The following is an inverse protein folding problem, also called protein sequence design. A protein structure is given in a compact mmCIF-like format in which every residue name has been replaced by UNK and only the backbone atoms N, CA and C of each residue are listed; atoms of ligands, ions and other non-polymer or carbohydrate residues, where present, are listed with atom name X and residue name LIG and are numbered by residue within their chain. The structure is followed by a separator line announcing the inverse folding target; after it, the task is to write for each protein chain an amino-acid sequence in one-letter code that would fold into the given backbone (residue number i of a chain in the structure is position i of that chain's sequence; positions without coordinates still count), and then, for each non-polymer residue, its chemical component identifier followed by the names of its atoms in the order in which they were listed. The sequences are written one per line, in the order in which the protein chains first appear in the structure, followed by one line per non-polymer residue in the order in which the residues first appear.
data_IF_737915113635
#
_entry.id   IF_737915113635
#
_cell.length_a   1.000
_cell.length_b   1.000
_cell.length_c   1.000
_cell.angle_alpha   90.00
_cell.angle_beta   90.00
_cell.angle_gamma   90.00
#
_symmetry.space_group_name_H-M   'P 1'
#
loop_
_entity.id
_entity.type
_entity.pdbx_description
1 polymer ?
#
# COMPACT_ATOMS: atom_id res chain seq x y z
N UNK A 1 17.24 20.57 26.71
CA UNK A 1 17.50 18.94 27.28
C UNK A 1 16.71 18.65 28.29
N UNK A 2 15.37 19.36 28.06
CA UNK A 2 14.02 18.41 29.16
C UNK A 2 12.98 18.40 28.64
N UNK A 3 12.70 17.89 26.99
CA UNK A 3 11.65 17.37 26.80
C UNK A 3 11.74 15.83 26.26
N UNK A 4 12.68 15.11 26.65
CA UNK A 4 12.62 13.49 26.77
C UNK A 4 12.28 13.04 27.94
N UNK A 5 11.82 13.13 29.00
CA UNK A 5 11.24 12.71 30.15
C UNK A 5 9.89 12.66 30.45
N UNK A 6 9.24 13.77 29.98
CA UNK A 6 7.60 13.18 30.13
C UNK A 6 6.94 12.24 29.61
N UNK A 7 7.73 11.56 28.38
CA UNK A 7 6.87 10.61 27.42
C UNK A 7 7.17 9.25 28.47
N UNK A 8 8.41 8.91 29.36
CA UNK A 8 8.70 7.97 30.19
C UNK A 8 7.28 8.00 31.36
N UNK A 9 7.19 8.73 31.76
CA UNK A 9 5.95 8.78 32.88
C UNK A 9 4.39 8.55 32.37
N UNK A 10 4.45 8.03 30.82
CA UNK A 10 3.13 8.14 30.61
C UNK A 10 2.45 7.02 30.62
N UNK A 11 3.12 5.29 31.17
CA UNK A 11 2.59 4.52 30.97
C UNK A 11 2.68 3.65 32.90
N UNK A 12 2.37 4.60 33.87
CA UNK A 12 2.49 4.15 35.33
C UNK A 12 1.38 2.77 35.56
N UNK A 13 2.09 3.06 36.84
CA UNK A 13 0.77 1.91 37.52
C UNK A 13 -0.97 2.11 37.80
N UNK A 14 -1.09 3.25 37.28
CA UNK A 14 -2.39 3.85 37.77
C UNK A 14 -3.05 3.68 36.50
N UNK A 15 -2.10 3.77 35.26
CA UNK A 15 -2.33 4.06 33.53
C UNK A 15 -2.66 2.65 33.08
N UNK A 16 -1.86 1.70 33.81
CA UNK A 16 -2.25 0.37 33.69
C UNK A 16 -3.28 0.09 34.78
N UNK A 17 -3.66 0.59 35.63
CA UNK A 17 -5.59 0.12 36.56
C UNK A 17 -6.01 0.85 35.25
N UNK A 18 -5.89 1.52 35.05
CA UNK A 18 -7.19 2.59 34.32
C UNK A 18 -7.21 1.51 32.60
N UNK A 19 -6.00 0.93 32.17
CA UNK A 19 -6.41 -0.23 31.14
C UNK A 19 -6.63 -1.27 30.78
N UNK A 20 -6.93 -2.31 32.34
CA UNK A 20 -6.91 -3.35 32.85
C UNK A 20 -8.52 -3.05 33.31
N UNK A 21 -9.47 -1.46 33.80
CA UNK A 21 -10.86 -1.48 33.80
C UNK A 21 -11.12 -1.49 32.38
N UNK A 22 -10.25 -0.86 31.48
CA UNK A 22 -11.25 -0.75 30.38
C UNK A 22 -11.05 -2.31 29.48
N UNK A 23 -10.18 -3.29 29.60
CA UNK A 23 -10.36 -4.45 28.74
C UNK A 23 -11.63 -5.12 29.40
N UNK A 24 -11.70 -5.24 30.88
CA UNK A 24 -12.61 -6.09 31.47
C UNK A 24 -14.35 -5.18 31.39
N UNK A 25 -14.38 -4.17 30.84
CA UNK A 25 -15.53 -3.61 31.41
C UNK A 25 -15.71 -3.49 29.33
N UNK A 26 -15.06 -3.91 28.39
CA UNK A 26 -15.13 -3.48 26.69
C UNK A 26 -14.88 -4.87 26.28
N UNK A 27 -15.38 -6.23 26.29
CA UNK A 27 -15.22 -7.21 25.51
C UNK A 27 -14.60 -7.15 23.99
N UNK A 28 -14.91 -6.38 23.36
CA UNK A 28 -14.78 -5.77 22.00
C UNK A 28 -13.56 -5.77 21.65
N UNK A 29 -12.74 -4.78 22.45
CA UNK A 29 -11.42 -4.06 23.17
C UNK A 29 -10.34 -5.08 23.30
N UNK A 30 -11.56 -6.10 24.81
CA UNK A 30 -10.65 -7.32 25.34
C UNK A 30 -10.23 -7.98 23.94
N UNK A 31 -10.65 -8.19 22.80
CA UNK A 31 -10.50 -9.59 22.04
C UNK A 31 -10.11 -8.79 21.22
N UNK A 32 -9.62 -7.95 20.66
CA UNK A 32 -8.89 -6.94 19.42
C UNK A 32 -7.13 -6.67 20.15
N UNK A 33 -7.43 -6.43 21.78
CA UNK A 33 -6.07 -6.18 21.53
C UNK A 33 -5.14 -7.33 22.35
N UNK A 34 -5.78 -8.27 23.02
CA UNK A 34 -4.99 -9.48 23.18
C UNK A 34 -4.25 -10.25 22.64
N UNK A 35 -4.29 -10.01 20.96
CA UNK A 35 -3.33 -10.23 19.47
C UNK A 35 -1.85 -9.97 20.35
N UNK A 36 -2.07 -8.83 20.75
CA UNK A 36 -0.60 -7.65 21.10
C UNK A 36 -0.17 -7.69 22.23
N UNK A 37 -1.48 -7.95 23.42
CA UNK A 37 -1.14 -7.76 24.83
C UNK A 37 -0.37 -9.43 25.58
N UNK A 38 1.17 -9.20 26.03
CA UNK A 38 1.34 -9.98 26.83
C UNK A 38 1.39 -9.37 28.24
N UNK A 39 1.02 -10.19 29.33
CA UNK A 39 0.76 -10.01 30.49
C UNK A 39 1.46 -9.56 31.80
N UNK A 40 2.96 -10.10 30.87
CA UNK A 40 4.10 -9.59 31.53
C UNK A 40 4.18 -8.28 31.77
N UNK A 41 3.59 -7.54 30.50
CA UNK A 41 4.22 -6.34 30.37
C UNK A 41 3.51 -5.36 31.40
N UNK A 42 2.43 -5.50 32.27
CA UNK A 42 2.14 -5.28 33.44
C UNK A 42 3.04 -5.48 34.34
N UNK A 43 3.45 -4.10 35.21
CA UNK A 43 4.26 -4.43 36.68
C UNK A 43 3.72 -4.74 38.10
N UNK A 44 2.00 -4.74 37.67
CA UNK A 44 1.52 -5.50 39.38
C UNK A 44 0.51 -6.42 38.89
N UNK A 45 1.41 -7.26 39.79
CA UNK A 45 1.10 -8.77 39.65
C UNK A 45 -0.21 -9.66 39.68
N UNK A 46 -1.07 -8.52 40.78
CA UNK A 46 -2.48 -8.84 40.96
C UNK A 46 -3.57 -8.81 39.45
N UNK A 47 -3.27 -7.34 38.29
CA UNK A 47 -3.22 -7.37 37.39
C UNK A 47 -3.12 -8.37 36.36
N UNK A 48 -1.82 -9.08 36.04
CA UNK A 48 -1.53 -10.13 35.60
C UNK A 48 -2.06 -11.09 35.86
N UNK A 49 -2.38 -11.53 37.30
CA UNK A 49 -3.53 -12.81 37.47
C UNK A 49 -4.65 -12.55 36.94
N UNK A 50 -5.28 -11.44 37.13
CA UNK A 50 -6.69 -11.26 37.25
C UNK A 50 -7.09 -11.01 35.45
N UNK A 51 -6.16 -10.49 34.57
CA UNK A 51 -6.08 -10.88 33.50
C UNK A 51 -5.87 -11.89 32.32
N UNK A 52 -4.98 -13.11 33.35
CA UNK A 52 -4.72 -13.86 32.81
C UNK A 52 -6.18 -14.86 33.26
N UNK A 53 -6.56 -14.94 34.40
CA UNK A 53 -8.53 -15.51 34.59
C UNK A 53 -9.40 -15.33 33.63
N UNK A 54 -9.54 -14.08 33.37
CA UNK A 54 -10.17 -13.25 32.61
C UNK A 54 -10.14 -13.75 31.28
N UNK A 55 -8.96 -13.92 30.65
CA UNK A 55 -8.67 -14.63 28.98
C UNK A 55 -8.99 -15.98 29.16
N UNK A 56 -8.55 -16.75 30.60
CA UNK A 56 -8.45 -18.54 30.15
C UNK A 56 -10.17 -18.60 30.36
N UNK A 57 -11.03 -17.86 31.37
CA UNK A 57 -12.41 -17.93 31.22
C UNK A 57 -12.79 -18.18 29.65
N UNK A 58 -12.35 -16.86 28.98
CA UNK A 58 -13.04 -17.10 27.51
C UNK A 58 -12.67 -17.74 26.50
N UNK A 59 -10.90 -18.53 26.75
CA UNK A 59 -10.64 -19.57 26.23
C UNK A 59 -11.74 -20.81 26.42
N UNK A 60 -11.88 -21.02 27.48
CA UNK A 60 -12.69 -22.31 28.07
C UNK A 60 -14.16 -21.98 27.86
N UNK A 61 -14.70 -20.80 27.99
CA UNK A 61 -16.34 -20.90 28.32
C UNK A 61 -16.70 -20.18 26.37
N UNK A 62 -15.64 -19.69 25.41
CA UNK A 62 -16.15 -18.89 24.57
C UNK A 62 -16.42 -17.58 25.08
N UNK A 63 -16.82 -16.85 26.16
CA UNK A 63 -17.70 -15.81 26.30
C UNK A 63 -16.53 -15.29 27.54
N UNK A 64 -16.49 -13.75 27.82
CA UNK A 64 -15.88 -13.27 28.56
C UNK A 64 -16.33 -13.02 29.92
N UNK A 65 -15.97 -13.13 30.93
CA UNK A 65 -16.69 -13.27 32.41
C UNK A 65 -17.22 -11.77 33.10
N UNK A 66 -18.51 -11.86 33.58
CA UNK A 66 -18.89 -10.30 33.87
C UNK A 66 -17.90 -10.12 35.69
N UNK A 67 -17.64 -9.30 35.93
CA UNK A 67 -16.68 -8.92 37.17
C UNK A 67 -16.92 -9.80 38.28
N UNK A 68 -18.44 -10.07 38.22
CA UNK A 68 -18.52 -10.76 39.87
C UNK A 68 -18.36 -12.10 39.55
N UNK A 69 -18.72 -12.71 38.51
CA UNK A 69 -17.85 -14.33 37.91
C UNK A 69 -16.66 -14.96 37.81
N UNK A 70 -15.75 -13.31 37.26
CA UNK A 70 -14.53 -13.13 37.53
C UNK A 70 -14.09 -13.59 38.92
N UNK A 71 -14.62 -12.91 39.75
CA UNK A 71 -14.77 -13.30 41.28
C UNK A 71 -14.33 -14.53 41.95
N UNK A 72 -15.29 -15.09 41.21
CA UNK A 72 -15.57 -16.62 41.53
C UNK A 72 -14.12 -17.66 40.89
N UNK A 73 -14.14 -16.93 39.53
CA UNK A 73 -13.18 -17.97 38.79
C UNK A 73 -11.99 -17.93 39.71
N UNK A 74 -11.32 -16.57 40.19
CA UNK A 74 -9.77 -16.20 40.37
C UNK A 74 -10.21 -16.92 41.65
N UNK A 75 -11.34 -17.71 42.50
CA UNK A 75 -11.13 -17.80 43.85
C UNK A 75 -10.68 -19.47 43.64
N UNK A 76 -11.04 -20.30 43.19
CA UNK A 76 -11.03 -21.68 42.40
C UNK A 76 -9.31 -21.68 41.88
N UNK A 77 -8.59 -20.47 40.99
CA UNK A 77 -7.72 -20.57 40.97
C UNK A 77 -6.92 -20.34 42.07
N UNK A 78 -7.30 -19.44 42.96
CA UNK A 78 -6.53 -19.18 44.09
C UNK A 78 -5.78 -19.47 45.35
N UNK A 79 -6.33 -21.19 44.99
CA UNK A 79 -5.91 -22.57 45.78
C UNK A 79 -4.17 -22.41 45.71
N UNK A 80 -3.74 -21.42 44.95
CA UNK A 80 -2.15 -21.63 44.39
C UNK A 80 -1.59 -20.20 45.31
N UNK A 81 -2.50 -19.27 45.17
CA UNK A 81 -2.13 -17.87 45.43
C UNK A 81 -1.80 -17.78 47.53
N UNK A 82 -0.75 -17.23 48.12
CA UNK A 82 -0.50 -16.79 49.10
C UNK A 82 -2.07 -15.75 49.97
N UNK A 83 -2.83 -16.02 50.82
CA UNK A 83 -3.48 -15.31 51.94
C UNK A 83 -3.31 -13.52 51.34
N UNK A 84 -2.45 -13.12 51.87
CA UNK A 84 -2.53 -11.36 51.29
C UNK A 84 -2.44 -11.42 49.86
N UNK A 85 -1.77 -12.66 48.71
CA UNK A 85 -2.07 -12.32 47.49
C UNK A 85 -3.69 -11.90 47.23
N UNK A 86 -4.40 -13.03 47.58
CA UNK A 86 -5.66 -12.85 47.42
C UNK A 86 -6.63 -11.96 47.76
N UNK A 87 -6.17 -10.75 49.21
CA UNK A 87 -6.97 -10.45 49.57
C UNK A 87 -6.42 -9.07 48.34
N UNK A 88 -5.58 -8.55 48.49
CA UNK A 88 -5.23 -7.41 47.58
C UNK A 88 -5.69 -7.69 46.01
N UNK A 89 -6.11 -8.55 45.66
CA UNK A 89 -6.61 -9.19 44.26
C UNK A 89 -7.90 -8.86 44.59
N UNK A 90 -8.62 -9.32 45.75
CA UNK A 90 -10.45 -9.12 45.76
C UNK A 90 -10.43 -7.37 46.20
N UNK A 91 -9.99 -6.85 46.63
CA UNK A 91 -9.42 -5.27 47.17
C UNK A 91 -9.25 -4.41 45.68
N UNK A 92 -8.97 -4.55 44.72
CA UNK A 92 -8.83 -4.30 43.79
C UNK A 92 -9.90 -4.54 42.61
N UNK A 93 -10.39 -5.49 42.51
CA UNK A 93 -11.62 -6.41 41.75
C UNK A 93 -12.78 -5.47 42.68
N UNK A 94 -12.96 -5.20 43.83
CA UNK A 94 -14.16 -4.66 44.48
C UNK A 94 -13.83 -2.77 44.05
N UNK A 95 -12.76 -2.80 43.89
CA UNK A 95 -12.29 -0.97 43.61
C UNK A 95 -12.57 -0.92 41.89
N UNK A 96 -12.78 -1.84 41.28
CA UNK A 96 -13.20 -1.65 39.71
C UNK A 96 -14.55 -1.85 39.98
N UNK A 97 -15.17 -2.31 40.50
CA UNK A 97 -17.13 -2.51 40.57
C UNK A 97 -17.53 -1.11 41.00
N UNK A 98 -16.80 -0.11 42.40
CA UNK A 98 -17.14 1.00 42.78
C UNK A 98 -16.76 2.15 41.59
N UNK A 99 -15.77 2.13 41.15
CA UNK A 99 -14.72 3.34 40.05
C UNK A 99 -15.92 3.77 39.16
N UNK A 100 -17.04 3.39 38.95
CA UNK A 100 -17.99 3.30 37.40
C UNK A 100 -17.10 3.68 36.12
N UNK A 101 -17.29 3.82 35.09
CA UNK A 101 -16.70 3.83 33.96
C UNK A 101 -15.45 4.94 33.57
N UNK A 102 -14.89 4.37 33.04
CA UNK A 102 -13.67 5.27 32.77
C UNK A 102 -13.45 6.19 32.08
N UNK A 103 -13.21 7.61 32.21
CA UNK A 103 -13.91 8.77 31.40
C UNK A 103 -13.07 9.23 30.19
N UNK A 104 -11.76 8.26 30.31
CA UNK A 104 -10.71 8.38 29.55
C UNK A 104 -10.35 7.20 28.69
N UNK A 105 -11.33 6.39 28.31
CA UNK A 105 -11.39 4.76 28.08
C UNK A 105 -10.86 5.05 26.22
N UNK A 106 -11.79 6.44 25.67
CA UNK A 106 -11.01 5.91 24.43
C UNK A 106 -9.54 6.34 24.27
N UNK A 107 -9.10 7.78 24.97
CA UNK A 107 -7.75 7.68 24.82
C UNK A 107 -6.65 6.73 25.42
N UNK A 108 -7.20 5.40 26.55
CA UNK A 108 -6.81 4.38 26.70
C UNK A 108 -6.61 3.90 25.63
N UNK A 109 -7.77 3.23 24.93
CA UNK A 109 -7.48 2.01 23.91
C UNK A 109 -6.97 2.53 22.89
N UNK A 110 -6.58 3.92 22.19
CA UNK A 110 -5.70 4.72 21.48
C UNK A 110 -3.98 4.29 21.96
N UNK A 111 -3.89 4.43 23.24
CA UNK A 111 -2.62 4.64 23.17
C UNK A 111 -2.10 3.36 24.32
N UNK A 112 -3.15 1.84 24.16
CA UNK A 112 -2.43 0.71 24.83
C UNK A 112 -1.51 0.39 23.66
N UNK A 113 -2.12 0.09 22.35
CA UNK A 113 -1.07 -0.18 21.22
C UNK A 113 0.07 0.23 21.39
N UNK A 114 0.69 1.61 21.76
CA UNK A 114 1.81 2.09 22.26
C UNK A 114 2.25 1.78 23.01
N UNK A 115 1.92 1.46 23.91
CA UNK A 115 2.46 0.47 25.24
C UNK A 115 2.86 -0.80 25.01
N UNK A 116 2.38 -1.40 24.40
CA UNK A 116 2.16 -3.01 23.76
C UNK A 116 3.96 -2.55 23.09
N UNK A 117 3.58 -1.98 21.72
CA UNK A 117 4.74 -2.30 21.23
C UNK A 117 5.87 -1.47 22.11
N UNK A 118 6.13 -0.47 22.62
CA UNK A 118 6.67 -0.28 23.40
C UNK A 118 7.69 -1.40 24.36
N UNK A 119 6.55 -1.82 25.17
CA UNK A 119 7.29 -2.93 25.76
C UNK A 119 8.18 -4.18 24.93
N UNK A 120 7.42 -4.14 23.77
CA UNK A 120 7.55 -5.41 22.70
C UNK A 120 9.03 -4.68 22.29
N UNK A 121 8.95 -3.68 22.06
CA UNK A 121 10.57 -3.17 22.01
C UNK A 121 11.69 -3.51 22.33
N UNK A 122 11.39 -3.01 24.09
CA UNK A 122 12.59 -3.12 25.13
C UNK A 122 12.86 -4.36 25.19
N UNK A 123 11.66 -5.40 25.16
CA UNK A 123 12.15 -7.28 25.28
C UNK A 123 12.92 -7.71 24.22
N UNK A 124 12.94 -6.99 22.52
CA UNK A 124 13.06 -7.25 21.81
C UNK A 124 14.87 -6.75 21.72
N UNK A 125 14.89 -5.83 22.42
CA UNK A 125 16.16 -5.04 22.80
C UNK A 125 17.57 -5.91 23.31
N UNK A 126 16.82 -6.70 24.44
CA UNK A 126 17.10 -7.12 25.25
C UNK A 126 17.37 -8.62 24.72
N UNK A 127 16.35 -9.43 23.83
CA UNK A 127 16.61 -10.55 23.23
C UNK A 127 18.24 -10.33 22.25
N UNK A 128 17.53 -8.99 21.47
CA UNK A 128 18.88 -8.84 20.58
C UNK A 128 19.97 -8.51 21.23
N UNK A 129 20.51 -8.24 21.92
CA UNK A 129 21.60 -7.87 22.79
C UNK A 129 21.99 -9.21 23.50
N UNK A 130 21.52 -10.42 23.90
CA UNK A 130 22.25 -11.79 24.22
C UNK A 130 22.32 -12.29 23.21
N UNK A 131 21.68 -12.41 21.85
CA UNK A 131 21.93 -12.93 20.74
C UNK A 131 23.10 -12.50 20.40
N UNK A 132 23.44 -11.33 20.27
CA UNK A 132 24.73 -10.79 19.42
C UNK A 132 25.77 -11.10 20.52
N UNK A 133 25.57 -11.44 21.79
CA UNK A 133 26.84 -11.56 22.72
C UNK A 133 27.18 -13.67 22.85
N UNK A 134 26.24 -14.07 22.49
CA UNK A 134 25.99 -15.64 22.40
C UNK A 134 26.62 -15.89 20.67
N UNK A 135 26.05 -15.78 19.87
CA UNK A 135 26.56 -16.26 18.33
C UNK A 135 27.31 -15.28 17.80
N UNK A 136 28.36 -15.44 16.67
CA UNK A 136 28.69 -14.50 15.88
C UNK A 136 28.81 -15.03 14.13
N UNK A 137 28.11 -13.71 13.39
CA UNK A 137 27.62 -14.02 12.03
C UNK A 137 26.85 -13.24 11.42
N UNK A 138 26.50 -13.47 10.03
CA UNK A 138 25.25 -12.52 9.42
C UNK A 138 23.79 -12.67 9.57
N UNK A 139 24.14 -14.39 10.19
CA UNK A 139 22.78 -14.87 9.87
C UNK A 139 21.95 -14.29 11.40
N UNK A 140 22.58 -14.01 12.58
CA UNK A 140 22.37 -13.29 13.81
C UNK A 140 21.58 -12.07 13.79
N UNK A 141 22.22 -11.09 12.57
CA UNK A 141 21.83 -9.70 11.78
C UNK A 141 20.72 -9.91 11.25
N UNK A 142 20.42 -10.65 10.52
CA UNK A 142 18.99 -10.92 10.26
C UNK A 142 17.74 -11.49 11.01
N UNK A 143 18.15 -12.28 11.83
CA UNK A 143 17.35 -12.50 12.93
C UNK A 143 17.01 -11.41 13.76
N UNK A 144 17.59 -10.89 13.80
CA UNK A 144 17.54 -9.50 14.99
C UNK A 144 16.60 -8.67 13.96
N UNK A 145 17.29 -8.22 12.97
CA UNK A 145 16.17 -7.24 12.23
C UNK A 145 14.88 -7.99 11.46
N UNK A 146 14.40 -9.04 11.88
CA UNK A 146 13.49 -10.02 11.17
C UNK A 146 12.70 -9.41 12.72
N UNK A 147 12.83 -9.63 13.71
CA UNK A 147 12.46 -9.49 14.98
C UNK A 147 11.93 -8.30 15.17
N UNK A 148 12.66 -7.32 14.49
CA UNK A 148 12.30 -5.55 15.24
C UNK A 148 11.62 -5.15 14.11
N UNK A 149 11.23 -5.79 12.41
CA UNK A 149 10.45 -5.90 11.81
C UNK A 149 8.92 -6.08 12.18
N UNK A 150 8.76 -7.18 12.68
CA UNK A 150 7.92 -8.13 13.49
C UNK A 150 7.22 -6.87 14.02
N UNK A 151 7.98 -6.55 15.26
CA UNK A 151 7.15 -5.71 16.34
C UNK A 151 6.78 -4.26 15.32
N UNK A 152 7.68 -4.03 14.37
CA UNK A 152 7.47 -2.68 13.70
C UNK A 152 5.86 -2.64 13.28
N UNK A 153 5.77 -4.01 12.47
CA UNK A 153 4.60 -4.34 11.49
C UNK A 153 3.46 -4.97 12.68
N UNK A 154 3.59 -5.59 14.23
CA UNK A 154 2.46 -5.90 14.93
C UNK A 154 1.28 -4.17 15.30
N UNK A 155 0.20 -4.26 15.04
CA UNK A 155 -0.79 -3.66 15.93
C UNK A 155 -1.90 -4.21 16.07
N UNK A 156 -3.00 -3.08 16.47
CA UNK A 156 -4.32 -3.80 16.12
C UNK A 156 -4.82 -3.42 14.94
N UNK A 157 -5.45 -4.22 14.15
CA UNK A 157 -5.87 -3.90 13.13
C UNK A 157 -7.17 -4.02 13.57
N UNK A 158 -7.43 -2.49 13.51
CA UNK A 158 -8.96 -1.87 13.49
C UNK A 158 -9.68 -2.92 12.38
N UNK A 159 -10.03 -4.01 12.11
CA UNK A 159 -10.71 -4.32 11.11
C UNK A 159 -12.02 -4.94 11.58
N UNK A 160 -13.03 -3.60 12.49
CA UNK A 160 -14.09 -3.71 12.07
C UNK A 160 -14.47 -3.69 10.60
N UNK A 161 -14.90 -4.97 10.06
CA UNK A 161 -14.58 -5.41 8.47
C UNK A 161 -16.41 -3.93 8.25
N UNK A 162 -16.57 -4.34 6.67
CA UNK A 162 -17.63 -3.36 6.49
C UNK A 162 -18.91 -4.48 6.25
N UNK A 163 -20.09 -3.64 7.77
CA UNK A 163 -21.64 -4.28 8.15
C UNK A 163 -22.04 -4.10 6.76
N UNK A 164 -22.48 -4.98 5.95
CA UNK A 164 -23.11 -5.04 4.42
C UNK A 164 -23.91 -4.28 4.61
N UNK A 165 -25.32 -3.95 5.26
CA UNK A 165 -26.10 -3.30 5.65
C UNK A 165 -26.13 -1.95 6.16
N UNK A 166 -25.75 -1.91 7.23
CA UNK A 166 -25.07 -0.56 8.39
C UNK A 166 -24.66 0.07 7.86
N UNK A 167 -23.65 -0.48 6.95
CA UNK A 167 -22.42 0.47 6.04
C UNK A 167 -23.12 1.31 4.84
N UNK A 168 -24.28 0.97 4.48
CA UNK A 168 -25.01 0.95 3.32
C UNK A 168 -24.33 2.14 2.52
N UNK A 169 -24.23 3.29 3.02
CA UNK A 169 -24.71 4.52 2.70
C UNK A 169 -22.91 5.01 2.03
N UNK A 170 -22.23 4.49 3.38
CA UNK A 170 -20.89 4.69 2.78
C UNK A 170 -20.30 3.93 1.13
N UNK A 171 -20.65 2.70 1.47
CA UNK A 171 -20.93 2.78 -0.25
C UNK A 171 -21.13 3.28 -1.62
N UNK A 172 -22.12 4.80 -1.41
CA UNK A 172 -22.91 5.08 -2.26
C UNK A 172 -22.35 6.68 -2.20
N UNK A 173 -21.14 6.65 -1.70
CA UNK A 173 -20.29 8.05 -1.39
C UNK A 173 -19.68 8.12 -3.08
N UNK A 174 -20.12 9.22 -3.59
CA UNK A 174 -19.59 9.38 -5.28
C UNK A 174 -18.01 9.18 -5.16
N UNK A 175 -17.47 9.50 -4.17
CA UNK A 175 -15.94 9.75 -4.35
C UNK A 175 -14.89 9.26 -3.37
N UNK A 176 -15.50 7.88 -3.42
CA UNK A 176 -14.78 6.92 -2.75
C UNK A 176 -13.12 6.19 -3.32
N UNK A 177 -13.49 6.59 -4.75
CA UNK A 177 -12.11 5.94 -5.06
C UNK A 177 -11.28 6.96 -5.96
N UNK A 178 -11.97 8.21 -5.68
CA UNK A 178 -10.76 9.43 -5.97
C UNK A 178 -9.50 9.07 -7.33
N UNK A 179 -10.12 9.03 -8.25
CA UNK A 179 -9.37 8.70 -9.31
C UNK A 179 -8.22 10.21 -9.83
N UNK A 180 -6.77 9.54 -10.17
CA UNK A 180 -5.88 10.39 -11.06
C UNK A 180 -5.95 10.05 -12.57
N UNK A 181 -6.15 11.77 -13.12
CA UNK A 181 -6.17 10.76 -14.78
C UNK A 181 -4.96 10.56 -14.75
N UNK A 182 -5.09 9.68 -16.05
CA UNK A 182 -3.44 9.55 -16.92
C UNK A 182 -3.30 10.37 -17.95
N UNK A 183 -4.40 11.61 -18.41
CA UNK A 183 -4.20 12.17 -19.34
C UNK A 183 -4.54 11.20 -20.67
N UNK A 184 -4.89 10.63 -20.83
CA UNK A 184 -5.64 9.35 -21.67
C UNK A 184 -6.94 9.38 -21.83
N UNK A 185 -7.55 10.20 -22.38
CA UNK A 185 -9.30 10.37 -22.42
C UNK A 185 -9.42 9.00 -22.81
N UNK A 186 -9.08 7.84 -23.44
CA UNK A 186 -9.66 6.95 -23.43
C UNK A 186 -9.85 5.58 -22.59
N UNK A 187 -7.94 6.12 -22.15
CA UNK A 187 -8.00 5.04 -20.81
C UNK A 187 -8.42 5.42 -19.44
N UNK A 188 -8.89 6.71 -19.54
CA UNK A 188 -9.58 7.39 -18.08
C UNK A 188 -10.97 6.89 -18.23
N UNK A 189 -11.60 7.03 -19.17
CA UNK A 189 -12.73 6.89 -19.41
C UNK A 189 -12.94 5.17 -19.18
N UNK A 190 -12.24 4.20 -19.21
CA UNK A 190 -12.43 2.94 -19.45
C UNK A 190 -11.78 2.79 -17.85
N UNK A 191 -11.49 3.47 -17.21
CA UNK A 191 -11.23 3.24 -15.79
C UNK A 191 -11.43 4.23 -15.08
N UNK A 192 -12.86 4.57 -14.77
CA UNK A 192 -13.82 5.88 -14.50
C UNK A 192 -13.06 6.89 -14.04
N UNK A 193 -12.04 7.35 -14.75
CA UNK A 193 -11.29 8.73 -14.50
C UNK A 193 -9.78 8.54 -13.80
N UNK A 194 -9.08 7.49 -14.35
CA UNK A 194 -8.03 6.99 -14.17
C UNK A 194 -7.46 5.72 -13.15
N UNK A 195 -6.60 6.07 -12.36
CA UNK A 195 -5.99 4.91 -11.23
C UNK A 195 -6.85 5.81 -9.85
N UNK A 196 -7.57 5.14 -9.10
CA UNK A 196 -7.73 5.45 -7.64
C UNK A 196 -6.57 5.03 -6.42
N UNK A 197 -7.35 5.94 -5.69
CA UNK A 197 -6.27 5.81 -4.76
C UNK A 197 -6.31 3.98 -3.73
N UNK A 198 -5.28 3.56 -3.01
CA UNK A 198 -4.66 2.56 -3.45
C UNK A 198 -4.94 1.50 -4.07
N UNK A 199 -4.71 1.72 -5.69
CA UNK A 199 -4.70 1.03 -6.59
C UNK A 199 -3.35 0.91 -7.44
N UNK A 200 -3.19 0.29 -7.94
CA UNK A 200 -1.66 -0.69 -8.81
C UNK A 200 -1.66 -0.49 -9.92
N UNK A 201 -0.93 0.12 -10.80
CA UNK A 201 -1.12 0.17 -11.90
C UNK A 201 0.52 0.02 -12.73
N UNK A 202 0.27 -0.74 -13.49
CA UNK A 202 1.54 -1.49 -14.30
C UNK A 202 1.61 -1.17 -15.92
N UNK A 203 2.63 -0.44 -16.68
CA UNK A 203 2.65 0.03 -18.05
C UNK A 203 3.71 -1.07 -18.59
N UNK A 204 3.59 -2.13 -19.33
CA UNK A 204 4.75 -3.36 -19.87
C UNK A 204 4.68 -2.85 -20.84
N UNK A 205 6.29 -3.54 -21.42
CA UNK A 205 6.88 -3.37 -22.62
C UNK A 205 8.06 -3.91 -22.55
N UNK A 206 8.59 -3.79 -24.30
CA UNK A 206 10.02 -4.58 -24.28
C UNK A 206 10.44 -3.02 -24.20
N UNK A 207 11.86 -3.39 -23.97
CA UNK A 207 13.24 -2.04 -24.52
C UNK A 207 13.25 -1.20 -25.24
N UNK A 208 13.12 0.15 -25.02
CA UNK A 208 13.12 1.22 -26.17
C UNK A 208 11.58 1.38 -26.28
N UNK A 209 10.64 0.19 -25.71
CA UNK A 209 9.57 0.49 -26.63
C UNK A 209 8.77 1.85 -26.28
N UNK A 210 9.38 2.81 -25.06
CA UNK A 210 8.83 4.35 -24.68
C UNK A 210 8.02 4.40 -23.40
N UNK A 211 8.08 3.34 -22.53
CA UNK A 211 7.40 2.80 -20.87
C UNK A 211 7.69 4.18 -20.22
N UNK A 212 9.36 4.82 -20.15
CA UNK A 212 9.34 5.64 -19.41
C UNK A 212 8.86 6.87 -20.14
N UNK A 213 9.06 7.04 -21.35
CA UNK A 213 8.11 8.58 -21.54
C UNK A 213 6.63 8.17 -21.43
N UNK A 214 5.89 7.40 -21.54
CA UNK A 214 4.26 7.08 -21.44
C UNK A 214 4.18 7.02 -19.81
N UNK A 215 5.55 6.90 -18.68
CA UNK A 215 4.74 7.16 -17.36
C UNK A 215 5.72 8.88 -17.15
N UNK A 216 6.42 9.56 -17.52
CA UNK A 216 6.70 10.89 -17.41
C UNK A 216 5.45 11.61 -18.37
N UNK A 217 5.23 11.46 -19.06
CA UNK A 217 3.88 11.96 -19.74
C UNK A 217 2.48 12.07 -18.99
N UNK A 218 2.20 11.09 -18.38
CA UNK A 218 1.10 10.66 -16.96
C UNK A 218 1.43 11.46 -16.13
N UNK A 219 2.55 11.51 -15.60
CA UNK A 219 2.68 12.23 -14.17
C UNK A 219 3.19 13.63 -14.87
N UNK A 220 3.12 14.37 -15.81
CA UNK A 220 3.03 15.80 -16.44
C UNK A 220 1.84 15.87 -16.27
N UNK A 221 0.29 14.99 -17.03
CA UNK A 221 -0.83 15.14 -17.16
C UNK A 221 -1.22 15.25 -16.09
N UNK A 222 -1.49 14.55 -15.03
CA UNK A 222 -1.56 14.87 -13.15
C UNK A 222 -0.92 15.78 -13.06
N UNK A 223 -0.06 16.44 -12.82
CA UNK A 223 0.30 17.68 -12.40
C UNK A 223 -0.42 18.86 -13.04
N UNK A 224 -0.45 18.52 -14.12
CA UNK A 224 -0.80 19.77 -14.91
C UNK A 224 -2.73 19.62 -14.90
N UNK A 225 -3.51 18.73 -13.93
CA UNK A 225 -4.61 18.46 -13.66
C UNK A 225 -4.86 19.12 -12.66
N UNK A 226 -3.86 18.94 -11.64
CA UNK A 226 -3.75 19.88 -10.07
C UNK A 226 -3.39 18.45 -8.96
N UNK A 227 -3.38 17.52 -9.38
CA UNK A 227 -2.32 16.58 -8.55
C UNK A 227 -1.02 16.89 -7.74
N UNK A 228 -1.04 16.66 -6.78
CA UNK A 228 0.51 16.26 -6.23
C UNK A 228 1.14 14.82 -6.33
N UNK A 229 1.78 15.41 -7.04
CA UNK A 229 2.81 13.51 -8.35
C UNK A 229 4.05 13.72 -7.43
N UNK A 230 4.50 12.26 -7.06
CA UNK A 230 5.63 11.58 -6.45
C UNK A 230 6.42 11.31 -7.61
N UNK A 231 7.75 11.05 -8.45
CA UNK A 231 8.21 10.21 -9.64
C UNK A 231 9.42 10.30 -8.58
N UNK A 232 9.82 8.79 -8.41
CA UNK A 232 10.88 8.26 -8.07
C UNK A 232 11.38 7.03 -9.70
N UNK A 233 12.97 7.56 -9.82
CA UNK A 233 13.79 7.16 -10.81
C UNK A 233 14.64 6.43 -10.36
N UNK A 234 14.96 5.14 -10.47
CA UNK A 234 16.02 4.37 -10.43
C UNK A 234 16.99 4.32 -11.42
N UNK A 235 16.74 4.72 -12.71
CA UNK A 235 17.53 4.33 -14.00
C UNK A 235 18.12 5.92 -14.37
N UNK A 236 17.24 7.08 -14.47
CA UNK A 236 17.79 8.00 -14.46
C UNK A 236 18.43 8.99 -13.95
N UNK A 237 18.60 9.80 -14.29
CA UNK A 237 18.47 11.66 -13.36
C UNK A 237 17.33 11.96 -12.92
N UNK A 238 17.22 12.97 -11.87
CA UNK A 238 16.37 13.74 -11.38
C UNK A 238 16.47 14.62 -12.57
N UNK A 239 17.19 15.15 -13.28
CA UNK A 239 17.37 16.21 -14.01
C UNK A 239 16.65 15.85 -15.24
N UNK A 240 16.96 14.71 -16.47
CA UNK A 240 16.43 14.09 -17.16
C UNK A 240 15.25 13.89 -16.94
N UNK A 241 14.77 13.35 -16.15
CA UNK A 241 12.51 13.38 -16.12
C UNK A 241 12.54 14.37 -16.23
N UNK A 242 12.72 15.36 -15.04
CA UNK A 242 12.47 17.12 -15.02
C UNK A 242 12.80 17.50 -16.78
N UNK A 243 13.50 17.47 -17.34
CA UNK A 243 13.11 17.72 -19.12
C UNK A 243 12.54 17.14 -19.37
N UNK A 244 12.27 16.30 -19.44
CA UNK A 244 10.69 14.62 -20.51
C UNK A 244 10.27 15.41 -19.77
N UNK A 245 9.38 16.27 -18.44
CA UNK A 245 8.15 16.99 -18.12
C UNK A 245 8.08 18.14 -18.66
N UNK A 246 9.09 18.81 -18.64
CA UNK A 246 9.23 20.06 -19.49
C UNK A 246 8.72 19.86 -20.81
N UNK A 247 9.39 19.28 -21.72
CA UNK A 247 8.85 18.67 -22.91
C UNK A 247 7.40 18.62 -22.82
N UNK A 248 6.50 17.81 -22.27
CA UNK A 248 5.09 17.22 -22.39
C UNK A 248 4.50 18.57 -21.91
N UNK A 249 4.79 19.05 -20.97
CA UNK A 249 4.23 20.11 -20.71
C UNK A 249 4.15 21.94 -21.48
N UNK A 250 5.30 21.57 -22.28
CA UNK A 250 5.38 22.82 -23.26
C UNK A 250 4.70 22.52 -24.56
N UNK A 251 5.21 21.21 -24.59
CA UNK A 251 5.02 20.98 -26.49
C UNK A 251 6.68 21.29 -26.64
N UNK A 252 7.57 22.08 -26.62
CA UNK A 252 9.08 21.96 -26.95
C UNK A 252 9.78 21.09 -26.93
N UNK A 253 10.53 20.64 -27.76
CA UNK A 253 10.86 18.97 -28.16
C UNK A 253 12.23 19.22 -27.54
N UNK A 254 12.39 17.78 -26.27
CA UNK A 254 14.33 18.20 -25.14
C UNK A 254 14.96 19.01 -26.08
N UNK A 255 15.33 18.89 -27.33
CA UNK A 255 16.20 19.43 -27.79
C UNK A 255 16.47 21.30 -27.42
N UNK A 256 15.39 21.53 -27.92
CA UNK A 256 14.74 22.96 -27.53
C UNK A 256 14.74 23.39 -26.39
N UNK A 257 14.11 22.77 -25.58
CA UNK A 257 14.16 23.38 -24.10
C UNK A 257 15.42 24.86 -23.52
N UNK A 258 16.49 23.94 -23.91
CA UNK A 258 17.91 24.94 -23.67
C UNK A 258 17.93 26.75 -24.29
N UNK A 259 17.56 26.24 -25.51
CA UNK A 259 17.13 27.64 -25.69
C UNK A 259 16.24 28.27 -25.48
N UNK A 260 15.19 27.98 -25.01
CA UNK A 260 13.80 28.70 -24.61
C UNK A 260 13.29 28.12 -23.09
N UNK A 261 14.74 28.58 -22.56
CA UNK A 261 14.29 28.44 -21.08
C UNK A 261 13.54 29.39 -19.90
N UNK A 262 13.12 30.46 -20.77
CA UNK A 262 12.14 31.58 -19.77
C UNK A 262 10.74 31.22 -20.17
N UNK A 263 10.80 30.73 -21.86
CA UNK A 263 9.41 30.44 -22.08
C UNK A 263 8.92 29.22 -21.49
N UNK A 264 10.12 28.19 -21.22
CA UNK A 264 9.40 27.26 -20.09
C UNK A 264 9.09 27.36 -19.08
N UNK A 265 10.09 28.05 -18.08
CA UNK A 265 9.57 28.50 -17.00
C UNK A 265 7.94 29.19 -16.52
N UNK A 266 8.19 30.37 -17.59
CA UNK A 266 6.76 30.69 -17.39
C UNK A 266 5.57 29.79 -17.70
N UNK A 267 5.64 28.96 -18.63
CA UNK A 267 4.46 27.63 -19.07
C UNK A 267 4.35 26.86 -17.92
N UNK A 268 5.38 26.61 -17.35
CA UNK A 268 5.15 25.40 -16.44
C UNK A 268 4.88 25.74 -14.80
N UNK A 269 5.01 27.38 -14.89
CA UNK A 269 4.59 28.16 -13.28
C UNK A 269 3.35 28.40 -13.61
N UNK A 270 2.42 27.99 -14.30
CA UNK A 270 1.10 28.08 -14.23
C UNK A 270 0.40 27.03 -14.07
N UNK A 271 0.90 25.91 -14.23
CA UNK A 271 -0.06 24.96 -13.89
C UNK A 271 -0.30 24.37 -12.11
N UNK A 272 -1.44 23.86 -11.97
CA UNK A 272 -1.91 24.33 -10.20
C UNK A 272 -1.14 23.22 -9.26
N UNK A 273 -0.65 21.93 -10.49
CA UNK A 273 -0.45 20.95 -9.36
C UNK A 273 1.16 20.96 -9.08
N UNK A 274 1.58 19.62 -8.61
CA UNK A 274 3.22 19.92 -8.09
C UNK A 274 3.93 18.81 -8.29
N UNK A 275 4.96 18.54 -8.63
CA UNK A 275 5.71 16.92 -9.30
C UNK A 275 6.93 17.57 -7.98
N UNK A 276 7.31 15.88 -7.55
CA UNK A 276 8.41 15.83 -6.35
C UNK A 276 9.14 14.69 -7.19
N UNK A 277 10.20 15.01 -8.12
CA UNK A 277 11.18 14.15 -8.66
C UNK A 277 12.12 13.50 -7.77
N UNK A 278 12.29 12.71 -7.49
CA UNK A 278 13.42 11.74 -6.53
C UNK A 278 14.55 10.75 -7.71
N UNK A 279 15.74 11.00 -7.79
CA UNK A 279 16.24 9.88 -7.75
C UNK A 279 17.23 9.30 -6.79
N UNK A 280 17.12 8.08 -7.00
CA UNK A 280 17.91 7.16 -6.06
C UNK A 280 18.57 6.20 -6.67
N UNK A 281 19.70 6.68 -6.14
CA UNK A 281 20.82 6.37 -7.42
C UNK A 281 21.59 4.77 -7.01
N UNK A 282 21.64 3.82 -7.32
CA UNK A 282 22.19 2.31 -7.13
C UNK A 282 21.60 1.59 -7.78
N UNK A 283 20.88 1.41 -8.99
CA UNK A 283 19.90 0.76 -9.42
C UNK A 283 19.35 -0.38 -8.97
N UNK A 284 19.58 -1.72 -9.00
CA UNK A 284 19.52 -3.33 -8.43
C UNK A 284 19.92 -3.19 -7.28
N UNK A 285 20.38 -2.09 -6.39
CA UNK A 285 20.75 -2.27 -5.02
C UNK A 285 19.56 -1.51 -4.02
N UNK A 286 18.93 -0.40 -4.39
CA UNK A 286 17.85 0.18 -4.07
C UNK A 286 16.59 -0.59 -3.13
N UNK A 287 16.81 -0.53 -1.81
CA UNK A 287 15.31 -1.30 -1.47
C UNK A 287 14.17 -0.59 -1.79
N UNK A 288 12.50 -1.34 -1.71
CA UNK A 288 11.22 -1.02 -1.40
C UNK A 288 11.22 0.38 -0.28
N UNK A 289 11.94 -0.25 0.29
CA UNK A 289 11.67 0.32 1.90
C UNK A 289 12.31 2.03 2.24
N UNK A 290 12.94 2.03 1.25
CA UNK A 290 13.65 3.59 1.17
C UNK A 290 13.12 4.21 0.42
N UNK A 291 12.24 3.98 -0.41
CA UNK A 291 10.94 4.69 -1.35
C UNK A 291 10.01 5.19 -0.31
N UNK A 292 9.33 4.01 0.22
CA UNK A 292 8.29 4.28 1.27
C UNK A 292 9.01 4.97 2.42
N UNK A 293 10.00 5.13 2.99
CA UNK A 293 10.63 5.65 3.85
C UNK A 293 10.21 7.08 3.87
N UNK A 294 11.01 7.44 2.48
CA UNK A 294 11.12 8.64 2.05
C UNK A 294 9.73 9.64 1.89
N UNK A 295 8.89 8.75 0.91
CA UNK A 295 7.20 8.99 0.91
C UNK A 295 6.83 9.42 2.66
N UNK A 296 6.68 8.52 3.19
CA UNK A 296 6.18 8.72 4.80
C UNK A 296 6.81 10.00 5.14
N UNK A 297 8.02 10.58 5.29
CA UNK A 297 8.60 11.62 5.38
C UNK A 297 7.88 12.55 4.84
N UNK A 298 7.68 12.74 3.89
CA UNK A 298 6.97 13.88 3.10
C UNK A 298 5.65 14.09 3.45
N UNK A 299 4.99 13.18 3.89
CA UNK A 299 3.62 12.48 4.21
C UNK A 299 3.74 13.61 5.76
N UNK A 300 4.62 13.21 6.38
CA UNK A 300 4.90 13.68 7.69
C UNK A 300 5.10 15.39 7.95
N UNK A 301 5.75 15.58 6.59
CA UNK A 301 5.61 17.06 6.56
C UNK A 301 4.51 18.13 5.73
N UNK A 302 3.74 17.00 5.62
CA UNK A 302 2.61 17.49 4.96
C UNK A 302 2.38 17.71 3.58
N UNK A 303 3.35 16.82 2.83
CA UNK A 303 3.47 16.96 1.63
C UNK A 303 3.07 15.69 1.03
N UNK A 304 1.65 15.37 1.25
CA UNK A 304 1.05 13.93 0.59
C UNK A 304 0.53 14.12 -0.84
N UNK A 305 1.25 12.65 -1.47
CA UNK A 305 1.26 12.80 -2.94
C UNK A 305 -0.49 12.35 -3.09
N UNK A 306 -1.05 12.65 -4.49
CA UNK A 306 -2.35 11.84 -4.80
C UNK A 306 -1.83 10.85 -5.94
N UNK A 307 -0.71 10.65 -6.28
CA UNK A 307 0.24 9.61 -7.22
C UNK A 307 1.81 9.45 -6.88
N UNK A 308 2.19 8.46 -7.02
CA UNK A 308 3.82 7.62 -7.36
C UNK A 308 3.97 7.54 -8.52
N UNK A 309 4.61 7.81 -9.46
CA UNK A 309 5.56 7.12 -10.69
C UNK A 309 6.85 6.73 -10.21
N UNK A 310 6.69 5.24 -10.22
CA UNK A 310 8.15 4.30 -10.13
C UNK A 310 8.77 4.08 -11.34
N UNK A 311 9.99 4.64 -11.96
CA UNK A 311 10.45 4.42 -13.19
C UNK A 311 11.91 3.51 -12.76
N UNK A 312 12.04 2.11 -12.34
CA UNK A 312 11.33 1.43 -12.68
C UNK A 312 11.26 0.18 -11.93
N UNK A 313 10.13 -0.62 -11.37
CA UNK A 313 10.42 -1.45 -10.70
C UNK A 313 11.24 -2.53 -10.20
N UNK A 314 11.37 -3.37 -11.55
CA UNK A 314 12.54 -4.05 -11.56
C UNK A 314 14.00 -4.01 -11.15
N UNK A 315 14.00 -2.63 -10.95
CA UNK A 315 15.78 -2.34 -10.00
C UNK A 315 15.55 -2.68 -8.80
N UNK A 316 14.26 -2.41 -8.21
CA UNK A 316 13.90 -1.79 -6.34
C UNK A 316 14.32 -3.97 -5.89
N UNK A 317 14.72 -4.05 -4.90
CA UNK A 317 14.43 -5.27 -4.36
C UNK A 317 13.85 -4.81 -2.89
N UNK A 318 13.52 -6.14 -2.51
CA UNK A 318 12.84 -6.94 -1.22
C UNK A 318 13.47 -6.87 0.06
N UNK A 319 13.22 -6.72 1.28
CA UNK A 319 13.94 -7.25 2.34
C UNK A 319 14.05 -8.71 2.15
N UNK A 320 13.12 -9.36 1.76
CA UNK A 320 13.21 -11.25 1.42
C UNK A 320 14.13 -11.35 0.43
N UNK A 321 14.97 -11.97 0.38
CA UNK A 321 16.11 -12.22 -0.34
C UNK A 321 15.77 -13.91 -0.97
N UNK A 322 14.50 -14.39 -2.18
CA UNK A 322 14.50 -15.77 -2.23
C UNK A 322 15.75 -16.13 -3.48
N UNK A 323 15.76 -17.31 -3.71
CA UNK A 323 16.89 -18.26 -4.71
C UNK A 323 16.30 -17.62 -5.98
N UNK A 324 15.04 -17.64 -6.15
CA UNK A 324 14.19 -17.28 -7.60
C UNK A 324 14.23 -16.00 -7.81
N UNK A 325 15.06 -15.10 -8.72
CA UNK A 325 14.45 -13.83 -9.32
C UNK A 325 13.25 -14.05 -9.72
N UNK A 326 12.30 -14.67 -10.02
CA UNK A 326 10.67 -14.79 -10.45
C UNK A 326 10.02 -14.41 -9.29
N UNK A 327 10.16 -14.91 -8.10
CA UNK A 327 9.74 -15.42 -6.77
C UNK A 327 10.00 -13.67 -6.43
N UNK A 328 11.51 -13.46 -5.94
CA UNK A 328 11.62 -11.70 -5.94
C UNK A 328 10.76 -10.82 -6.68
N UNK A 329 10.32 -11.14 -7.82
CA UNK A 329 9.62 -10.07 -8.76
C UNK A 329 8.37 -10.04 -8.30
N UNK A 330 7.81 -10.92 -8.19
CA UNK A 330 6.32 -11.53 -7.50
C UNK A 330 5.86 -10.71 -6.11
N UNK A 331 7.04 -11.09 -5.23
CA UNK A 331 6.57 -10.44 -3.68
C UNK A 331 6.96 -9.02 -4.01
N UNK A 332 8.16 -8.37 -4.57
CA UNK A 332 8.05 -6.64 -5.14
C UNK A 332 6.91 -6.28 -5.38
N UNK A 333 6.35 -7.00 -6.63
CA UNK A 333 5.23 -6.46 -7.20
C UNK A 333 3.62 -6.55 -6.10
N UNK A 334 3.92 -7.35 -5.23
CA UNK A 334 2.24 -7.60 -3.66
C UNK A 334 2.69 -6.57 -3.20
N UNK A 335 4.24 -6.70 -2.56
CA UNK A 335 4.73 -5.40 -1.72
C UNK A 335 4.30 -3.63 -1.84
N UNK A 336 4.68 -3.52 -3.85
CA UNK A 336 4.24 -2.37 -4.44
C UNK A 336 2.87 -2.17 -4.39
N UNK A 337 2.29 -3.04 -4.46
CA UNK A 337 0.33 -2.81 -4.25
C UNK A 337 0.03 -2.97 -3.22
N UNK A 338 0.73 -3.59 -1.91
CA UNK A 338 0.63 -3.05 -0.34
C UNK A 338 1.12 -1.73 -0.01
N UNK A 339 1.87 -1.39 -0.93
CA UNK A 339 2.15 0.08 -0.44
C UNK A 339 1.25 0.96 -1.13
N UNK A 340 0.95 1.25 -2.10
CA UNK A 340 -0.57 2.29 -2.43
C UNK A 340 -1.65 1.96 -1.49
N UNK A 341 -1.93 0.79 -0.85
CA UNK A 341 -2.90 0.43 -0.42
C UNK A 341 -2.34 1.12 1.43
N UNK A 342 -1.09 1.40 1.78
CA UNK A 342 -0.83 1.91 2.86
C UNK A 342 -0.46 3.04 2.67
N UNK A 343 -0.70 3.83 1.75
CA UNK A 343 0.54 5.39 1.57
C UNK A 343 -1.45 5.81 1.40
N UNK A 344 -2.31 5.04 1.00
CA UNK A 344 -3.69 5.62 0.09
C UNK A 344 -3.33 6.57 -0.42
N UNK A 345 -2.62 5.73 -1.74
CA UNK A 345 -2.32 6.46 -3.33
C UNK A 345 -2.56 6.06 -4.11
N UNK A 346 -2.64 6.24 -5.55
CA UNK A 346 -2.48 5.68 -6.71
C UNK A 346 -1.37 5.43 -6.98
N UNK A 347 -0.74 4.10 -7.51
CA UNK A 347 1.08 3.56 -7.57
C UNK A 347 1.19 3.53 -8.82
N UNK A 348 2.18 3.84 -9.87
CA UNK A 348 2.33 3.30 -11.71
C UNK A 348 3.60 2.93 -11.47
N UNK A 349 3.71 1.83 -11.76
CA UNK A 349 4.73 1.47 -12.37
C UNK A 349 5.33 1.40 -13.83
N UNK A 350 6.27 0.49 -14.49
CA UNK A 350 6.80 0.06 -15.68
C UNK A 350 7.76 -1.05 -15.26
N UNK A 351 7.20 -2.13 -16.48
CA UNK A 351 8.07 -3.30 -15.89
C UNK A 351 8.26 -4.04 -17.70
N UNK A 352 9.66 -4.48 -18.02
CA UNK A 352 9.96 -5.18 -19.03
C UNK A 352 9.60 -6.35 -19.38
N UNK A 353 8.85 -6.73 -20.64
CA UNK A 353 8.68 -8.37 -21.07
C UNK A 353 9.94 -8.61 -21.26
N UNK A 354 10.26 -10.35 -21.16
CA UNK A 354 10.85 -11.47 -21.92
C UNK A 354 10.86 -10.96 -23.33
N UNK A 355 12.35 -11.67 -23.42
CA UNK A 355 12.86 -11.54 -25.04
C UNK A 355 12.18 -11.80 -26.11
N UNK A 356 10.97 -12.23 -25.82
CA UNK A 356 9.96 -12.82 -27.19
C UNK A 356 9.16 -11.69 -27.72
N UNK A 357 8.73 -10.49 -26.41
CA UNK A 357 7.93 -9.60 -26.93
C UNK A 357 8.94 -8.45 -27.76
N UNK A 358 9.87 -8.54 -28.28
CA UNK A 358 10.65 -7.44 -28.86
C UNK A 358 10.38 -7.24 -30.69
N UNK A 359 9.84 -7.60 -31.07
CA UNK A 359 9.23 -7.19 -32.76
C UNK A 359 8.07 -7.60 -32.89
N UNK A 360 6.79 -8.16 -32.02
CA UNK A 360 5.77 -7.98 -31.99
C UNK A 360 4.80 -6.80 -32.43
N UNK A 361 3.55 -6.93 -33.41
CA UNK A 361 2.83 -5.74 -33.17
C UNK A 361 1.80 -5.24 -32.08
N UNK A 362 1.66 -6.43 -31.19
CA UNK A 362 1.38 -6.92 -30.36
C UNK A 362 2.06 -7.53 -28.92
N UNK A 363 1.72 -7.36 -27.22
CA UNK A 363 2.18 -8.13 -26.44
C UNK A 363 1.19 -8.67 -25.89
N UNK A 364 1.20 -10.12 -25.93
CA UNK A 364 -0.20 -10.56 -25.31
C UNK A 364 0.40 -10.90 -23.62
N UNK A 365 -0.44 -11.20 -22.74
CA UNK A 365 -0.35 -11.82 -21.33
C UNK A 365 0.61 -13.27 -21.67
N UNK A 366 1.01 -13.46 -22.74
CA UNK A 366 0.99 -15.10 -22.93
C UNK A 366 2.72 -14.85 -22.88
N UNK A 367 3.27 -13.97 -23.71
CA UNK A 367 4.55 -12.77 -23.80
C UNK A 367 5.24 -12.32 -22.65
N UNK A 368 4.25 -12.28 -21.44
CA UNK A 368 4.65 -11.64 -20.11
C UNK A 368 5.18 -13.05 -19.23
N UNK A 369 5.32 -14.69 -20.08
CA UNK A 369 4.95 -15.53 -19.49
C UNK A 369 5.63 -15.79 -18.09
N UNK A 370 7.18 -15.18 -17.97
CA UNK A 370 7.64 -14.76 -16.60
C UNK A 370 7.60 -13.66 -15.71
N UNK A 371 6.74 -12.98 -16.31
CA UNK A 371 5.97 -11.89 -15.14
C UNK A 371 4.94 -11.67 -15.29
N UNK A 372 4.04 -13.15 -15.56
CA UNK A 372 2.82 -13.19 -15.25
C UNK A 372 2.17 -13.39 -13.60
N UNK A 373 3.41 -13.61 -12.92
CA UNK A 373 2.56 -13.46 -11.52
C UNK A 373 2.58 -11.35 -11.41
N UNK A 374 3.53 -10.82 -11.71
CA UNK A 374 3.86 -9.52 -11.66
C UNK A 374 2.25 -9.10 -12.20
N UNK A 375 1.15 -8.93 -13.06
CA UNK A 375 0.28 -8.79 -13.38
C UNK A 375 -1.06 -9.28 -12.60
N UNK A 376 -0.70 -10.07 -11.90
CA UNK A 376 -1.87 -10.90 -10.90
C UNK A 376 -1.96 -9.48 -9.92
N UNK A 377 -1.31 -9.22 -8.96
CA UNK A 377 -1.88 -8.07 -7.96
C UNK A 377 -1.77 -6.96 -8.29
N UNK A 378 -1.77 -6.40 -9.30
CA UNK A 378 -1.94 -4.66 -10.60
C UNK A 378 -3.45 -4.86 -10.64
N UNK A 379 -4.15 -3.29 -10.48
CA UNK A 379 -5.27 -3.65 -11.03
C UNK A 379 -5.31 -2.68 -12.20
N UNK A 380 -4.59 -1.91 -12.66
CA UNK A 380 -4.62 -2.10 -14.28
C UNK A 380 -3.23 -2.41 -14.77
N UNK A 381 -3.37 -3.00 -15.84
CA UNK A 381 -1.99 -3.29 -16.60
C UNK A 381 -2.33 -2.78 -18.10
N UNK A 382 -1.35 -2.13 -18.39
CA UNK A 382 -1.44 -1.82 -19.84
C UNK A 382 0.01 -2.27 -20.88
N UNK A 383 0.04 -2.73 -21.87
CA UNK A 383 0.81 -2.92 -22.48
C UNK A 383 1.36 -1.73 -23.77
N UNK A 384 2.70 -1.78 -23.87
CA UNK A 384 3.33 -1.09 -25.30
C UNK A 384 3.82 -1.83 -25.81
N UNK A 385 3.56 -1.77 -27.22
CA UNK A 385 4.41 -2.79 -28.41
C UNK A 385 4.55 -1.36 -29.36
N UNK A 386 5.92 -1.38 -30.21
CA UNK A 386 6.16 -0.43 -31.05
C UNK A 386 7.28 -1.61 -31.75
N UNK A 387 7.03 -2.04 -33.26
CA UNK A 387 8.00 -2.07 -34.61
C UNK A 387 9.09 -1.11 -34.89
N UNK A 388 10.08 -0.90 -35.35
CA UNK A 388 10.76 -0.27 -36.33
C UNK A 388 10.03 0.88 -36.87
N UNK A 389 9.12 0.30 -37.85
CA UNK A 389 8.87 1.17 -38.60
C UNK A 389 7.45 2.05 -37.79
N UNK A 390 7.02 1.46 -36.61
CA UNK A 390 6.15 2.52 -35.88
C UNK A 390 6.95 3.75 -35.20
N UNK A 391 8.48 3.19 -34.54
CA UNK A 391 9.16 4.51 -34.19
C UNK A 391 9.42 5.34 -35.13
N UNK A 392 9.88 5.14 -36.07
CA UNK A 392 10.24 6.08 -37.06
C UNK A 392 8.96 6.96 -37.82
N UNK A 393 7.60 6.30 -37.19
CA UNK A 393 6.30 7.19 -37.37
C UNK A 393 6.20 7.77 -36.34
N UNK A 394 6.63 7.75 -34.77
CA UNK A 394 5.99 8.21 -33.62
C UNK A 394 4.71 7.16 -33.51
N UNK A 395 4.65 6.10 -34.05
CA UNK A 395 3.15 5.52 -33.50
C UNK A 395 3.81 4.18 -32.28
N UNK A 396 2.86 4.05 -32.00
CA UNK A 396 2.80 2.80 -31.03
C UNK A 396 1.25 1.86 -30.96
N UNK A 397 1.52 0.63 -30.51
CA UNK A 397 0.53 -0.02 -30.34
C UNK A 397 0.22 0.06 -28.53
N UNK A 398 -0.94 0.25 -28.22
CA UNK A 398 -0.87 0.06 -26.75
C UNK A 398 -2.56 -0.80 -26.55
N UNK A 399 -2.24 -2.03 -25.67
CA UNK A 399 -3.76 -2.82 -25.18
C UNK A 399 -3.43 -2.32 -23.35
N UNK A 400 -5.28 -2.35 -22.86
CA UNK A 400 -5.04 -2.72 -21.56
C UNK A 400 -5.43 -4.32 -21.66
N UNK A 401 -4.28 -4.80 -20.53
CA UNK A 401 -4.10 -6.34 -20.85
C UNK A 401 -4.97 -6.58 -19.31
N UNK A 402 -5.04 -5.80 -18.59
CA UNK A 402 -5.99 -6.08 -17.42
C UNK A 402 -6.57 -4.57 -16.67
N UNK A 403 -7.92 -4.96 -16.33
CA UNK A 403 -8.63 -3.70 -16.25
C UNK A 403 -9.69 -4.54 -14.60
N UNK A 404 -9.55 -4.23 -13.52
CA UNK A 404 -10.38 -5.40 -12.45
C UNK A 404 -11.46 -3.99 -12.55
N UNK A 405 -11.61 -3.02 -13.12
CA UNK A 405 -12.76 -1.74 -12.59
C UNK A 405 -13.60 -1.51 -13.75
N UNK A 406 -13.05 -2.30 -15.03
CA UNK A 406 -13.97 -1.80 -16.08
C UNK A 406 -12.99 -3.09 -17.57
N UNK A 407 -14.04 -2.66 -18.21
CA UNK A 407 -13.00 -3.28 -19.54
C UNK A 407 -11.50 -3.35 -19.98
N UNK A 408 -11.59 -4.89 -20.12
CA UNK A 408 -10.04 -5.25 -20.60
C UNK A 408 -9.83 -5.68 -21.96
N UNK A 409 -8.76 -6.50 -22.39
CA UNK A 409 -8.48 -6.85 -24.27
C UNK A 409 -8.44 -5.40 -25.17
N UNK A 410 -8.65 -4.47 -24.35
CA UNK A 410 -8.85 -3.44 -25.93
C UNK A 410 -7.51 -2.58 -26.60
N UNK A 411 -7.42 -2.69 -27.38
CA UNK A 411 -6.35 -2.24 -28.21
C UNK A 411 -6.55 -0.57 -29.14
N UNK A 412 -5.56 -0.49 -28.82
CA UNK A 412 -5.33 1.29 -29.05
C UNK A 412 -4.32 1.46 -30.25
N UNK A 413 -4.51 1.84 -31.00
CA UNK A 413 -3.65 2.59 -32.16
C UNK A 413 -3.38 3.99 -31.49
N UNK A 414 -1.75 4.11 -31.08
CA UNK A 414 -1.43 5.83 -30.40
C UNK A 414 -0.37 6.49 -31.13
N UNK A 415 0.38 7.75 -31.06
CA UNK A 415 1.21 8.25 -31.22
C UNK A 415 1.91 8.34 -29.78
N UNK A 416 3.64 7.80 -30.25
CA UNK A 416 4.25 8.33 -29.21
C UNK A 416 5.44 9.06 -29.68
N UNK A 417 5.40 10.24 -29.65
CA UNK A 417 6.39 11.69 -29.91
C UNK A 417 7.42 11.67 -28.61
N UNK A 418 8.62 10.75 -29.20
CA UNK A 418 9.59 10.80 -28.00
C UNK A 418 10.43 11.87 -27.73
N UNK A 419 10.32 12.87 -29.02
CA UNK A 419 10.97 14.34 -29.11
C UNK A 419 10.45 15.24 -27.83
N UNK A 420 9.07 15.15 -27.82
CA UNK A 420 8.12 16.53 -27.05
C UNK A 420 8.02 15.21 -25.93
N UNK A 421 7.72 14.25 -25.31
CA UNK A 421 7.19 13.36 -24.91
C UNK A 421 5.54 13.36 -24.79
N UNK A 422 5.40 13.45 -25.91
CA UNK A 422 3.98 13.10 -26.48
C UNK A 422 3.14 11.76 -26.75
N UNK A 423 1.97 11.38 -25.94
CA UNK A 423 1.18 10.23 -25.73
C UNK A 423 -0.33 10.36 -26.52
N UNK A 424 -0.93 9.77 -26.90
CA UNK A 424 -2.20 10.01 -27.78
C UNK A 424 -2.78 8.47 -27.90
N UNK A 425 -3.46 8.26 -27.16
CA UNK A 425 -4.63 7.00 -27.62
C UNK A 425 -5.18 7.00 -28.46
N UNK A 426 -5.49 6.45 -29.88
CA UNK A 426 -6.88 6.55 -30.69
C UNK A 426 -7.31 5.48 -31.03
N UNK A 427 -8.75 5.50 -30.82
CA UNK A 427 -9.21 4.33 -30.89
C UNK A 427 -9.42 3.39 -32.04
N UNK A 428 -8.71 2.18 -32.37
CA UNK A 428 -8.66 1.66 -33.18
C UNK A 428 -9.98 1.74 -34.18
N UNK A 429 -9.99 1.97 -35.62
CA UNK A 429 -11.27 1.62 -36.34
C UNK A 429 -12.00 0.04 -36.51
N UNK A 430 -12.73 -0.40 -35.56
CA UNK A 430 -12.70 -1.42 -35.91
C UNK A 430 -12.89 -2.14 -36.86
N UNK A 431 -12.10 -3.40 -36.88
CA UNK A 431 -11.95 -4.14 -38.07
C UNK A 431 -13.78 -4.28 -38.19
N UNK A 432 -14.40 -4.01 -39.27
CA UNK A 432 -15.72 -4.92 -39.48
C UNK A 432 -14.98 -6.20 -39.49
N UNK A 433 -15.50 -6.93 -38.12
CA UNK A 433 -14.96 -8.46 -37.74
C UNK A 433 -16.13 -8.83 -39.20
N UNK A 434 -15.88 -9.70 -40.13
CA UNK A 434 -16.48 -10.68 -40.65
C UNK A 434 -16.82 -11.33 -39.81
N UNK A 435 -17.51 -11.30 -38.84
CA UNK A 435 -17.91 -12.72 -37.66
C UNK A 435 -19.23 -11.63 -36.91
N UNK A 436 -19.08 -10.20 -36.82
CA UNK A 436 -19.61 -9.27 -36.57
C UNK A 436 -21.41 -9.27 -37.11
N UNK A 437 -21.26 -9.58 -37.96
CA UNK A 437 -22.37 -9.83 -39.71
C UNK A 437 -22.88 -11.20 -38.85
N UNK A 438 -22.51 -12.23 -38.81
CA UNK A 438 -22.80 -13.78 -38.51
C UNK A 438 -22.87 -13.77 -36.86
N UNK A 439 -22.27 -12.86 -35.53
CA UNK A 439 -22.89 -13.18 -34.80
C UNK A 439 -23.94 -12.01 -34.45
N UNK A 440 -24.34 -11.06 -35.05
CA UNK A 440 -25.23 -10.21 -35.34
C UNK A 440 -26.79 -11.08 -35.80
N UNK A 441 -26.58 -12.15 -37.30
CA UNK A 441 -27.54 -12.99 -37.51
C UNK A 441 -27.58 -14.00 -36.20
N UNK A 442 -26.79 -14.47 -35.49
CA UNK A 442 -27.42 -15.51 -34.72
C UNK A 442 -27.95 -14.83 -33.32
N UNK A 443 -27.53 -14.01 -33.26
CA UNK A 443 -28.46 -12.77 -32.12
C UNK A 443 -29.83 -13.03 -32.60
N UNK A 444 -30.01 -12.59 -34.18
CA UNK A 444 -31.41 -11.99 -34.43
C UNK A 444 -32.09 -13.39 -34.35
N UNK A 445 -31.58 -14.68 -34.66
CA UNK A 445 -32.03 -15.97 -35.19
C UNK A 445 -32.20 -16.17 -33.91
N UNK A 446 -31.71 -16.51 -32.35
CA UNK A 446 -31.75 -16.77 -31.32
C UNK A 446 -33.07 -16.31 -30.64
N UNK A 447 -33.24 -14.51 -30.73
CA UNK A 447 -34.02 -13.63 -30.21
C UNK A 447 -35.35 -14.00 -30.99
N UNK A 448 -35.33 -14.23 -32.37
CA UNK A 448 -36.60 -15.13 -33.14
C UNK A 448 -37.33 -16.42 -32.42
N UNK A 449 -36.30 -16.73 -31.98
CA UNK A 449 -37.11 -18.52 -31.31
C UNK A 449 -37.27 -18.45 -30.38
N UNK A 450 -37.43 -17.25 -29.59
CA UNK A 450 -38.01 -16.99 -28.20
C UNK A 450 -39.81 -16.25 -27.99
N UNK A 451 -39.74 -16.23 -29.70
CA UNK A 451 -41.13 -15.47 -29.51
C UNK A 451 -42.34 -16.37 -30.44
N UNK A 452 -42.45 -17.90 -30.19
CA UNK A 452 -42.89 -18.72 -30.73
C UNK A 452 -43.36 -19.11 -29.42
#
# INVERSE_FOLDING_TARGET
MESGTSFLQSFDVEWQRKLVRVILNDWTFADSIHEVLDLNYFSNEAFRILLRSFYHYKETYKKFPTLDLLIATVNEDSKKLGRTQWEQLKEIIISFKMDGPVDEAEFIKASSVGFCKKKQMANALLQASSMLAAEDGDEVYDKVVKMFTKIANSGILNEAGHAFVEDFEARYQETFRFPVTTGLPPLDEICGGGLGKKEFGVVIGGTGSGKSMVLSYMAAMAMAAGYNVFYYTLELSDIVVGRRIDACLTGISQEGLMSRRDEVFERISQFPGKILIKEFPGGHRTLLSKVVNHTKKEIKSGNKPDVIFLDYADLLKTTANFSEKRINLEELFDELRGTAQELDVALWTVSQTNRGGYQTEQVDLNDISESFGKTFCADLVVTIARTLEQKELDLATFQIAKNRNGRDGLIFDGILDTSKVYVEFKQRKAFQDPDEALRKNIRDSYGKSQKK
#
